data_IF_091166405596
#
_entry.id   IF_091166405596
#
_cell.length_a   1.000
_cell.length_b   1.000
_cell.length_c   1.000
_cell.angle_alpha   90.00
_cell.angle_beta   90.00
_cell.angle_gamma   90.00
#
_symmetry.space_group_name_H-M   'P 1'
#
loop_
_entity.id
_entity.type
_entity.pdbx_description
1 polymer ?
#
# COMPACT_ATOMS: atom_id res chain seq x y z
N UNK A 1 -22.23 9.29 -12.40
CA UNK A 1 -22.21 9.12 -10.84
C UNK A 1 -20.70 9.79 -10.27
N UNK A 2 -21.15 11.06 -10.01
CA UNK A 2 -19.92 12.00 -9.95
C UNK A 2 -19.42 12.31 -8.56
N UNK A 3 -20.37 11.67 -7.72
CA UNK A 3 -20.28 11.28 -6.11
C UNK A 3 -18.61 10.64 -5.81
N UNK A 4 -17.86 11.49 -4.88
CA UNK A 4 -16.27 10.98 -4.37
C UNK A 4 -16.79 9.79 -3.45
N UNK A 5 -15.99 8.45 -3.49
CA UNK A 5 -16.76 7.70 -2.48
C UNK A 5 -15.23 7.36 -1.23
N UNK A 6 -14.17 8.04 -2.49
CA UNK A 6 -13.06 7.24 -1.84
C UNK A 6 -11.73 7.90 -2.45
N UNK A 7 -10.15 7.75 -1.92
CA UNK A 7 -9.23 8.15 -2.91
C UNK A 7 -7.88 6.78 -2.10
N UNK A 8 -6.62 6.73 -3.20
CA UNK A 8 -5.84 6.20 -2.50
C UNK A 8 -5.16 6.39 -3.96
N UNK A 9 -3.79 6.02 -3.64
CA UNK A 9 -2.33 6.75 -4.77
C UNK A 9 -1.75 5.64 -4.82
N UNK A 10 -0.73 5.84 -6.00
CA UNK A 10 0.33 5.40 -5.92
C UNK A 10 0.75 6.29 -6.11
N UNK A 11 2.39 6.66 -5.40
CA UNK A 11 3.35 7.71 -5.14
C UNK A 11 4.42 7.14 -5.41
N UNK A 12 4.93 7.69 -6.62
CA UNK A 12 6.27 7.41 -7.47
C UNK A 12 7.51 7.91 -6.73
N UNK A 13 8.03 7.10 -6.47
CA UNK A 13 9.70 7.24 -5.85
C UNK A 13 10.73 7.18 -6.78
N UNK A 14 10.39 6.57 -7.89
CA UNK A 14 11.57 7.04 -8.94
C UNK A 14 10.85 6.02 -10.27
N UNK A 15 11.68 6.03 -11.31
CA UNK A 15 11.01 5.70 -12.40
C UNK A 15 10.59 3.92 -11.84
N UNK A 16 11.15 3.01 -11.14
CA UNK A 16 11.61 1.71 -10.94
C UNK A 16 10.11 0.96 -9.53
N UNK A 17 10.17 2.26 -8.72
CA UNK A 17 9.53 1.67 -7.08
C UNK A 17 8.16 2.65 -6.74
N UNK A 18 7.16 2.56 -6.11
CA UNK A 18 5.86 3.44 -5.58
C UNK A 18 5.82 3.07 -4.18
N UNK A 19 5.25 3.49 -3.62
CA UNK A 19 4.20 2.88 -2.43
C UNK A 19 2.96 3.53 -2.51
N UNK A 20 2.17 2.60 -2.31
CA UNK A 20 0.74 2.49 -2.25
C UNK A 20 0.37 3.13 -1.14
N UNK A 21 -0.58 4.26 -0.90
CA UNK A 21 -0.61 5.10 0.37
C UNK A 21 -2.23 5.93 0.32
N UNK A 22 -2.64 6.22 1.27
CA UNK A 22 -3.82 7.05 1.20
C UNK A 22 -4.41 6.54 0.99
N UNK A 23 -5.18 5.29 0.93
CA UNK A 23 -6.39 4.26 1.30
C UNK A 23 -7.52 5.22 1.93
N UNK A 24 -8.33 5.70 1.92
CA UNK A 24 -9.53 6.20 2.72
C UNK A 24 -10.72 6.09 1.61
N UNK A 25 -12.17 6.06 2.44
CA UNK A 25 -13.20 5.74 2.09
C UNK A 25 -14.00 6.60 2.80
N UNK A 26 -15.12 7.01 2.78
CA UNK A 26 -16.02 8.14 2.92
C UNK A 26 -16.88 7.12 4.15
N UNK A 27 -17.24 7.47 5.08
CA UNK A 27 -17.64 6.76 5.94
C UNK A 27 -19.06 6.09 5.26
N UNK A 28 -19.78 6.43 4.59
CA UNK A 28 -21.30 6.37 4.49
C UNK A 28 -21.09 5.36 3.08
N UNK A 29 -19.70 4.96 2.46
CA UNK A 29 -19.65 4.08 1.31
C UNK A 29 -18.73 3.03 1.95
N UNK A 30 -18.65 2.86 3.60
CA UNK A 30 -18.14 1.35 4.08
C UNK A 30 -18.80 0.53 3.73
N UNK A 31 -17.88 -0.70 3.71
CA UNK A 31 -18.55 -2.30 3.82
C UNK A 31 -19.01 -2.26 1.91
N UNK A 32 -18.97 -1.55 1.68
CA UNK A 32 -19.29 -1.75 0.47
C UNK A 32 -18.50 -2.08 -0.80
N UNK A 33 -17.30 -2.60 -0.27
CA UNK A 33 -16.23 -3.16 -1.46
C UNK A 33 -15.21 -2.00 -1.58
N UNK A 34 -15.77 -0.95 -2.00
CA UNK A 34 -14.81 0.27 -2.59
C UNK A 34 -13.35 0.21 -2.27
N UNK A 35 -12.69 -0.09 -1.09
CA UNK A 35 -11.49 -0.34 -0.74
C UNK A 35 -10.75 -1.02 -1.76
N UNK A 36 -11.41 -2.32 -1.57
CA UNK A 36 -11.18 -3.60 -2.49
C UNK A 36 -10.81 -3.34 -4.10
N UNK A 37 -11.65 -2.51 -4.37
CA UNK A 37 -11.70 -2.19 -5.84
C UNK A 37 -11.03 -0.88 -6.10
N UNK A 38 -10.47 0.02 -4.86
CA UNK A 38 -9.62 1.09 -5.49
C UNK A 38 -8.11 0.25 -4.95
N UNK A 39 -8.17 -0.67 -4.24
CA UNK A 39 -6.73 -0.82 -4.60
C UNK A 39 -6.54 -1.87 -5.12
N UNK A 40 -7.71 -2.78 -6.05
CA UNK A 40 -7.19 -3.29 -7.31
C UNK A 40 -7.09 -2.75 -7.92
N UNK A 41 -7.46 -1.63 -8.48
CA UNK A 41 -7.36 -0.80 -9.85
C UNK A 41 -5.62 -0.13 -9.60
N UNK A 42 -5.34 0.36 -8.18
CA UNK A 42 -3.94 0.62 -7.84
C UNK A 42 -2.98 -0.35 -8.08
N UNK A 43 -3.37 -1.80 -7.86
CA UNK A 43 -2.55 -2.76 -7.74
C UNK A 43 -2.09 -2.79 -9.70
N UNK A 44 -3.43 -3.16 -10.55
CA UNK A 44 -3.08 -3.32 -11.69
C UNK A 44 -2.16 -2.23 -12.41
N UNK A 45 -2.67 -1.06 -12.35
CA UNK A 45 -1.87 0.34 -13.00
C UNK A 45 -0.60 0.19 -12.06
N UNK A 46 0.40 -0.43 -11.34
CA UNK A 46 1.03 -0.53 -10.85
C UNK A 46 1.60 -1.80 -11.78
N UNK A 47 1.06 -2.92 -11.75
CA UNK A 47 1.42 -4.05 -12.98
C UNK A 47 1.76 -2.80 -14.61
N UNK A 48 1.05 -2.24 -14.88
CA UNK A 48 0.47 -1.89 -16.14
C UNK A 48 2.25 -1.24 -16.57
N UNK A 49 2.69 -0.75 -15.26
CA UNK A 49 3.85 0.64 -15.89
C UNK A 49 5.27 -0.10 -15.38
N UNK A 50 5.06 -1.69 -14.89
CA UNK A 50 6.28 -2.49 -14.47
C UNK A 50 7.22 -2.08 -13.47
N UNK A 51 6.33 -1.50 -12.36
CA UNK A 51 7.36 -1.13 -11.24
C UNK A 51 7.94 -2.16 -10.65
N UNK A 52 9.56 -1.83 -10.15
CA UNK A 52 10.24 -3.17 -9.43
C UNK A 52 9.58 -3.54 -8.63
N UNK A 53 9.21 -2.29 -7.44
CA UNK A 53 9.26 -2.91 -6.13
C UNK A 53 7.65 -2.13 -5.64
N UNK A 54 6.47 -2.17 -5.53
CA UNK A 54 5.79 -1.68 -4.69
C UNK A 54 5.27 -1.93 -3.55
N UNK A 55 5.79 -0.81 -2.08
CA UNK A 55 5.45 -0.76 -1.21
C UNK A 55 4.49 -0.41 -0.62
N UNK A 56 3.74 -1.00 0.37
CA UNK A 56 2.54 -0.18 1.28
C UNK A 56 2.90 -0.63 2.59
N UNK A 57 2.32 0.43 3.62
CA UNK A 57 2.38 0.61 4.94
C UNK A 57 1.26 0.31 5.98
N UNK A 58 0.83 -0.14 6.00
CA UNK A 58 -0.52 -0.13 6.77
C UNK A 58 -0.81 -0.61 8.13
N UNK A 59 -1.75 -0.42 8.90
CA UNK A 59 -1.65 -0.67 10.16
C UNK A 59 -1.92 -2.35 10.28
N UNK A 60 -0.96 -2.79 11.27
CA UNK A 60 -1.38 -4.36 11.03
C UNK A 60 -2.83 -5.18 11.02
N UNK A 61 -3.82 -4.54 11.53
CA UNK A 61 -5.31 -4.99 11.26
C UNK A 61 -5.61 -5.19 9.85
N UNK A 62 -4.63 -4.47 9.44
CA UNK A 62 -5.47 -4.51 7.87
C UNK A 62 -4.77 -5.25 6.69
N UNK A 63 -3.86 -6.15 7.54
CA UNK A 63 -2.74 -7.29 6.92
C UNK A 63 -3.36 -7.95 6.00
N UNK A 64 -4.44 -8.72 6.68
CA UNK A 64 -5.39 -9.54 5.36
C UNK A 64 -5.96 -9.08 4.29
N UNK A 65 -6.67 -7.92 4.11
CA UNK A 65 -6.65 -7.50 3.42
C UNK A 65 -6.09 -7.00 2.48
N UNK A 66 -4.46 -6.53 2.79
CA UNK A 66 -3.59 -6.31 1.64
C UNK A 66 -3.15 -7.70 1.09
N UNK A 67 -3.12 -8.92 2.31
CA UNK A 67 -2.39 -9.93 1.29
C UNK A 67 -3.16 -10.73 0.26
N UNK A 68 -4.65 -10.14 0.63
CA UNK A 68 -5.72 -10.52 -0.73
C UNK A 68 -5.07 -10.29 -2.01
N UNK A 69 -4.22 -8.82 -2.22
CA UNK A 69 -4.17 -8.43 -3.45
C UNK A 69 -2.18 -8.61 -3.64
N UNK A 70 -1.75 -9.27 -2.89
CA UNK A 70 -0.54 -9.94 -3.22
C UNK A 70 0.61 -8.98 -2.00
N UNK A 71 0.58 -8.38 -1.39
CA UNK A 71 1.18 -7.50 -0.69
C UNK A 71 1.45 -8.86 0.33
N UNK A 72 2.95 -8.92 0.49
CA UNK A 72 3.49 -10.02 1.88
C UNK A 72 4.41 -8.75 2.50
N UNK A 73 4.79 -9.50 3.98
CA UNK A 73 5.63 -9.24 4.77
C UNK A 73 6.64 -9.59 4.00
N UNK A 74 8.29 -8.97 4.74
CA UNK A 74 9.49 -9.30 4.01
C UNK A 74 10.29 -9.28 5.13
N UNK A 75 11.80 -9.53 5.16
CA UNK A 75 12.26 -9.15 6.26
C UNK A 75 13.33 -8.02 5.82
N UNK A 76 12.70 -7.00 6.22
CA UNK A 76 13.23 -5.63 5.95
C UNK A 76 14.92 -5.79 6.45
N UNK A 77 16.12 -6.35 7.52
CA UNK A 77 17.03 -6.32 7.70
C UNK A 77 17.64 -6.94 6.80
N UNK A 78 17.43 -7.69 5.93
CA UNK A 78 17.89 -8.43 4.88
C UNK A 78 17.02 -7.82 3.44
N UNK A 79 16.78 -6.99 3.35
CA UNK A 79 16.58 -6.71 1.81
C UNK A 79 16.28 -4.99 1.50
N UNK A 80 16.85 -4.87 0.47
CA UNK A 80 17.09 -3.93 -0.17
C UNK A 80 15.97 -2.98 0.27
N UNK A 81 15.66 -1.86 1.00
CA UNK A 81 14.62 -0.90 0.53
C UNK A 81 14.97 0.49 0.41
N UNK A 82 13.50 1.07 -0.56
CA UNK A 82 13.75 2.35 -0.43
C UNK A 82 14.28 3.19 0.44
N UNK A 83 15.12 4.05 0.58
CA UNK A 83 15.29 4.82 1.62
C UNK A 83 14.05 5.88 2.21
N UNK A 84 13.19 6.31 1.62
CA UNK A 84 12.04 7.11 1.48
C UNK A 84 11.07 6.11 2.35
N UNK A 85 10.90 5.29 1.61
CA UNK A 85 10.20 4.17 2.58
C UNK A 85 10.10 3.45 3.65
N UNK A 86 11.58 3.52 3.71
CA UNK A 86 12.17 3.15 5.06
C UNK A 86 12.15 4.25 6.65
N UNK A 87 12.60 5.25 5.73
CA UNK A 87 12.13 6.73 6.85
C UNK A 87 10.94 6.66 6.99
N UNK A 88 9.89 6.31 6.35
CA UNK A 88 8.29 6.70 6.53
C UNK A 88 7.88 5.68 7.96
N UNK A 89 8.40 4.97 7.61
CA UNK A 89 8.30 3.45 8.40
C UNK A 89 8.53 3.64 9.70
N UNK A 90 10.11 4.24 9.71
CA UNK A 90 10.43 3.80 11.53
C UNK A 90 9.73 5.19 11.93
N UNK A 91 8.98 6.42 10.96
CA UNK A 91 8.44 7.49 11.84
C UNK A 91 7.03 7.31 12.06
N UNK A 92 6.49 6.27 11.26
CA UNK A 92 5.43 5.71 11.79
C UNK A 92 5.77 4.59 12.96
N UNK A 93 6.32 3.68 13.36
CA UNK A 93 6.62 2.97 14.20
C UNK A 93 7.15 4.07 15.73
N UNK A 94 7.27 5.37 15.42
CA UNK A 94 7.80 5.85 16.54
C UNK A 94 6.28 7.00 17.01
N UNK A 95 5.85 7.40 16.18
CA UNK A 95 4.80 8.09 16.06
C UNK A 95 3.13 7.66 16.14
N UNK A 96 2.82 6.18 16.12
CA UNK A 96 1.76 6.20 16.19
C UNK A 96 1.64 4.84 16.99
N UNK A 97 -0.02 4.68 17.75
CA UNK A 97 -0.43 3.83 18.69
C UNK A 97 -0.01 2.72 18.30
N UNK A 98 -0.62 2.77 16.93
CA UNK A 98 -0.99 1.42 16.35
C UNK A 98 0.27 0.77 15.63
N UNK A 99 0.61 -0.77 15.58
CA UNK A 99 1.52 -1.17 14.90
C UNK A 99 0.79 -0.98 13.31
N UNK A 100 2.44 -0.67 12.97
CA UNK A 100 2.23 -0.29 10.89
C UNK A 100 3.38 -1.54 10.87
N UNK A 101 3.06 -2.36 9.55
CA UNK A 101 3.59 -3.21 8.84
C UNK A 101 4.07 -1.98 8.07
N UNK A 102 5.42 -2.95 7.61
CA UNK A 102 5.89 -2.90 5.97
C UNK A 102 6.14 -4.08 5.00
N UNK A 103 5.00 -3.87 4.10
CA UNK A 103 4.68 -4.72 3.12
C UNK A 103 5.45 -4.43 1.66
N UNK A 104 5.74 -5.65 0.79
CA UNK A 104 5.72 -5.63 -0.56
C UNK A 104 5.17 -6.07 -1.76
N UNK A 105 4.79 -5.16 -2.78
CA UNK A 105 3.65 -6.35 -3.61
C UNK A 105 4.45 -7.31 -4.32
N UNK A 106 4.17 -8.99 -3.98
CA UNK A 106 4.56 -9.87 -4.92
C UNK A 106 3.93 -10.00 -6.06
N UNK A 107 5.51 -9.50 -7.38
CA UNK A 107 4.98 -9.65 -8.40
C UNK A 107 5.74 -10.57 -9.51
N UNK A 108 5.41 -11.97 -8.86
CA UNK A 108 5.82 -13.02 -10.08
C UNK A 108 4.82 -12.64 -10.57
N UNK A 109 4.97 -13.11 -11.90
CA UNK A 109 4.35 -13.32 -12.90
C UNK A 109 4.38 -14.67 -13.82
#
# INVERSE_FOLDING_TARGET
QDRFAGVGRLVYLNEAEAEMGGIYILDEFRGLSLASELVAYLVEEAKSRVLKEVYCLPFHELKHFYEKFGFTTFDVQNTAVNEKVLKKFNWCLGNYQKDVLLLKLNQSY
#
